data_IF_503749505600
#
_entry.id   IF_503749505600
#
_cell.length_a   1.000
_cell.length_b   1.000
_cell.length_c   1.000
_cell.angle_alpha   90.00
_cell.angle_beta   90.00
_cell.angle_gamma   90.00
#
_symmetry.space_group_name_H-M   'P 1'
#
loop_
_entity.id
_entity.type
_entity.pdbx_description
1 polymer ?
#
# COMPACT_ATOMS: atom_id res chain seq x y z
N UNK A 1 48.16 6.75 45.81
CA UNK A 1 47.44 7.75 46.16
C UNK A 1 48.07 8.37 47.86
N UNK A 2 48.01 10.08 47.97
CA UNK A 2 48.42 10.03 49.44
C UNK A 2 47.45 10.30 49.78
N UNK A 3 47.23 9.71 51.32
CA UNK A 3 46.71 9.30 52.90
C UNK A 3 45.34 10.69 52.73
N UNK A 4 44.13 10.62 53.20
CA UNK A 4 43.46 11.62 53.33
C UNK A 4 43.51 12.38 54.67
N UNK A 5 43.59 11.36 55.29
CA UNK A 5 43.86 11.59 57.25
C UNK A 5 45.13 12.65 57.85
N UNK A 6 44.05 13.39 58.52
CA UNK A 6 45.05 14.25 59.04
C UNK A 6 46.58 13.69 59.78
N UNK A 7 47.57 14.33 59.89
CA UNK A 7 49.03 13.58 60.44
C UNK A 7 49.45 12.40 59.61
N UNK A 8 48.69 11.75 58.72
CA UNK A 8 49.36 10.73 57.75
C UNK A 8 49.93 11.84 55.81
N UNK A 9 51.46 11.65 55.98
CA UNK A 9 51.56 12.10 54.62
C UNK A 9 51.86 11.09 53.60
N UNK A 10 51.70 9.71 53.94
CA UNK A 10 52.38 8.62 53.50
C UNK A 10 51.61 8.49 51.74
N UNK A 11 52.25 8.23 51.02
CA UNK A 11 52.17 8.25 49.59
C UNK A 11 51.56 6.14 49.33
N UNK A 12 50.83 6.00 49.29
CA UNK A 12 50.58 4.18 49.20
C UNK A 12 49.83 4.00 47.95
N UNK A 13 50.73 3.34 46.69
CA UNK A 13 49.77 2.20 46.33
C UNK A 13 48.84 1.57 46.15
N UNK A 14 47.70 1.64 44.75
CA UNK A 14 46.02 1.91 45.05
C UNK A 14 46.13 0.38 46.00
N UNK A 15 46.68 -0.63 45.41
CA UNK A 15 46.43 -1.71 45.69
C UNK A 15 46.18 -2.10 47.47
N UNK A 16 47.18 -1.35 48.55
CA UNK A 16 47.65 -0.96 49.57
C UNK A 16 46.85 -0.21 50.51
N UNK A 17 46.58 0.30 49.55
CA UNK A 17 45.53 1.51 50.19
C UNK A 17 44.36 1.21 51.18
N UNK A 18 43.61 -0.13 50.98
CA UNK A 18 42.23 -0.49 51.92
C UNK A 18 43.11 -1.12 53.50
N UNK A 19 44.69 -2.11 53.34
CA UNK A 19 45.41 -2.00 54.79
C UNK A 19 45.66 -0.73 54.94
N UNK A 20 46.46 0.33 54.28
CA UNK A 20 46.85 1.37 55.16
C UNK A 20 45.83 1.93 55.67
N UNK A 21 44.59 2.01 55.27
CA UNK A 21 43.28 2.92 55.92
C UNK A 21 43.25 2.14 56.96
N UNK A 22 43.26 0.69 57.45
CA UNK A 22 42.90 0.16 58.41
C UNK A 22 43.45 0.62 59.56
N UNK A 23 44.90 1.24 59.76
CA UNK A 23 45.40 1.32 60.82
C UNK A 23 45.41 2.53 61.51
N UNK A 24 44.44 3.23 60.70
CA UNK A 24 43.82 5.02 60.74
C UNK A 24 42.68 4.50 62.11
N UNK A 25 42.73 4.19 63.48
CA UNK A 25 41.54 4.21 64.43
C UNK A 25 40.34 4.93 63.93
N UNK A 26 40.55 6.53 63.44
CA UNK A 26 39.48 7.42 63.41
C UNK A 26 37.95 6.97 61.75
N UNK A 27 38.99 6.03 60.88
CA UNK A 27 38.10 5.45 59.97
C UNK A 27 37.48 3.79 60.26
N UNK A 28 37.89 3.44 61.23
CA UNK A 28 36.75 2.22 61.59
C UNK A 28 35.46 2.24 61.85
N UNK A 29 35.00 3.49 61.85
CA UNK A 29 33.33 3.18 61.38
C UNK A 29 32.95 3.94 60.39
N UNK A 30 34.02 4.25 59.80
CA UNK A 30 33.34 4.77 58.20
C UNK A 30 33.66 3.49 57.29
N UNK A 31 32.30 2.99 56.92
CA UNK A 31 32.22 1.91 55.65
C UNK A 31 33.15 2.27 54.57
N UNK A 32 34.14 1.73 54.15
CA UNK A 32 34.99 2.32 53.16
C UNK A 32 34.55 1.77 52.14
N UNK A 33 33.63 2.60 51.43
CA UNK A 33 33.25 1.89 50.04
C UNK A 33 34.59 2.06 49.01
N UNK A 34 35.53 1.62 49.04
CA UNK A 34 36.48 1.38 47.87
C UNK A 34 35.94 0.76 46.36
N UNK A 35 35.76 1.86 45.41
CA UNK A 35 35.39 1.48 44.63
C UNK A 35 35.82 0.12 44.20
N UNK A 36 35.52 -1.11 43.72
CA UNK A 36 36.06 -2.38 43.46
C UNK A 36 35.30 -2.25 42.37
N UNK A 37 35.86 -2.79 40.92
CA UNK A 37 35.47 -2.71 39.29
C UNK A 37 34.99 -4.31 39.67
N UNK A 38 33.65 -4.65 39.58
CA UNK A 38 32.90 -5.93 39.66
C UNK A 38 33.27 -6.30 38.58
N UNK A 39 34.04 -6.28 37.61
CA UNK A 39 34.47 -6.70 35.92
C UNK A 39 33.35 -6.89 35.15
N UNK A 40 32.94 -7.32 34.11
CA UNK A 40 31.97 -7.26 33.29
C UNK A 40 32.59 -7.78 32.25
N UNK A 41 31.53 -8.01 30.57
CA UNK A 41 31.95 -7.82 29.73
C UNK A 41 31.95 -6.40 29.06
N UNK A 42 32.97 -5.72 28.50
CA UNK A 42 32.77 -4.62 27.82
C UNK A 42 31.70 -4.39 27.03
N UNK A 43 30.95 -3.43 26.74
CA UNK A 43 29.60 -2.89 26.83
C UNK A 43 30.24 -2.59 24.75
N UNK A 44 29.60 -3.42 23.94
CA UNK A 44 29.78 -2.77 22.55
C UNK A 44 29.14 -2.15 22.01
N UNK A 45 29.40 -1.33 20.64
CA UNK A 45 28.57 -0.13 20.58
C UNK A 45 27.21 -1.07 19.60
N UNK A 46 26.28 -0.19 19.65
CA UNK A 46 24.79 -0.61 19.58
C UNK A 46 24.98 -1.13 17.94
N UNK A 47 25.16 0.00 16.94
CA UNK A 47 25.23 -1.05 15.83
C UNK A 47 26.18 -2.47 15.85
N UNK A 48 26.46 -2.63 16.38
CA UNK A 48 27.57 -3.75 15.58
C UNK A 48 26.66 -5.13 16.42
N UNK A 49 25.65 -5.16 17.41
CA UNK A 49 24.90 -5.65 18.36
C UNK A 49 23.72 -6.94 17.40
N UNK A 50 23.66 -7.70 17.77
CA UNK A 50 22.65 -8.43 17.15
C UNK A 50 20.87 -7.92 17.88
N UNK A 51 20.05 -8.20 16.67
CA UNK A 51 18.39 -7.64 16.60
C UNK A 51 18.22 -7.86 18.37
N UNK A 52 18.67 -9.11 18.73
CA UNK A 52 18.00 -9.59 20.70
C UNK A 52 19.00 -8.67 21.44
N UNK A 53 20.19 -8.40 21.02
CA UNK A 53 21.24 -7.71 21.87
C UNK A 53 20.56 -6.17 21.93
N UNK A 54 20.37 -5.74 20.88
CA UNK A 54 19.25 -4.00 20.34
C UNK A 54 18.98 -4.41 21.24
N UNK A 55 17.72 -4.99 21.01
CA UNK A 55 16.18 -5.13 21.88
C UNK A 55 16.75 -5.00 23.62
N UNK A 56 16.90 -6.06 24.29
CA UNK A 56 17.60 -5.68 25.60
C UNK A 56 18.17 -4.71 25.94
N UNK A 57 19.18 -4.15 25.24
CA UNK A 57 19.83 -3.06 25.91
C UNK A 57 18.99 -1.59 25.52
N UNK A 58 17.95 -1.54 24.58
CA UNK A 58 17.19 -0.26 24.54
C UNK A 58 15.59 -0.32 25.27
N UNK A 59 15.69 -1.83 26.01
CA UNK A 59 14.07 -2.08 26.67
C UNK A 59 13.63 -1.15 27.40
N UNK A 60 14.32 -0.52 28.60
CA UNK A 60 14.10 0.77 29.03
C UNK A 60 13.31 1.75 28.13
N UNK A 61 14.36 2.51 27.09
CA UNK A 61 13.97 3.30 26.81
C UNK A 61 12.86 3.71 25.58
N UNK A 62 12.51 1.87 25.06
CA UNK A 62 11.01 1.10 23.98
C UNK A 62 9.97 1.48 25.27
N UNK A 63 9.95 1.24 26.55
CA UNK A 63 9.17 1.42 27.55
C UNK A 63 9.14 3.07 27.58
N UNK A 64 9.94 3.54 27.71
CA UNK A 64 9.66 5.01 28.03
C UNK A 64 8.73 5.57 27.07
N UNK A 65 9.47 4.95 25.40
CA UNK A 65 8.78 5.97 24.03
C UNK A 65 7.63 5.16 24.12
N UNK A 66 7.09 4.15 24.52
CA UNK A 66 5.64 3.36 24.22
C UNK A 66 4.82 4.00 25.20
N UNK A 67 5.24 4.52 26.51
CA UNK A 67 4.36 5.13 27.21
C UNK A 67 3.83 6.73 27.30
N UNK A 68 5.06 7.32 26.70
CA UNK A 68 4.76 8.30 25.92
C UNK A 68 4.14 8.45 24.66
N UNK A 69 3.94 7.56 23.35
CA UNK A 69 3.39 7.23 22.49
C UNK A 69 1.98 6.87 22.80
N UNK A 70 1.39 6.40 23.92
CA UNK A 70 0.33 5.98 24.88
C UNK A 70 -0.59 7.48 25.18
N UNK A 71 -0.02 8.22 25.40
CA UNK A 71 -0.11 9.45 26.38
C UNK A 71 -0.71 10.47 25.36
N UNK A 72 0.06 10.66 24.18
CA UNK A 72 0.16 12.23 23.65
C UNK A 72 -0.35 11.88 22.45
N UNK A 73 0.11 10.50 21.30
CA UNK A 73 0.22 10.09 19.87
C UNK A 73 -1.44 8.82 19.66
N UNK A 74 -2.20 8.80 20.76
CA UNK A 74 -2.58 7.37 20.32
C UNK A 74 -2.20 6.09 20.35
N UNK A 75 -0.85 5.91 20.96
CA UNK A 75 -0.10 4.90 20.95
C UNK A 75 0.97 4.47 19.75
N UNK A 76 1.03 5.48 18.23
CA UNK A 76 1.64 5.29 17.76
C UNK A 76 3.14 5.20 17.62
N UNK A 77 3.53 4.56 18.23
CA UNK A 77 5.04 4.36 18.19
C UNK A 77 5.88 4.40 17.13
N UNK A 78 5.23 4.35 15.77
CA UNK A 78 6.50 4.05 14.87
C UNK A 78 6.63 5.61 14.19
N UNK A 79 5.39 6.06 14.19
CA UNK A 79 5.18 7.79 13.52
C UNK A 79 6.45 8.71 14.85
N UNK A 80 5.82 8.46 16.35
CA UNK A 80 7.11 8.93 17.55
C UNK A 80 8.56 9.04 17.24
N UNK A 81 8.86 7.28 16.71
CA UNK A 81 10.27 6.78 16.77
C UNK A 81 10.89 7.52 15.06
N UNK A 82 10.04 7.39 14.10
CA UNK A 82 10.63 8.23 13.16
C UNK A 82 10.53 9.76 13.16
N UNK A 83 9.67 10.53 13.68
CA UNK A 83 10.05 11.67 14.06
C UNK A 83 11.20 12.38 14.86
N UNK A 84 11.23 11.35 16.29
CA UNK A 84 12.34 11.74 16.80
C UNK A 84 13.91 11.53 15.78
N UNK A 85 13.79 10.29 15.26
CA UNK A 85 15.32 9.95 14.49
C UNK A 85 15.19 11.05 13.44
N UNK A 86 14.04 11.79 12.70
CA UNK A 86 14.36 12.63 11.75
C UNK A 86 14.99 13.50 12.63
N UNK A 87 14.23 14.25 13.14
CA UNK A 87 14.66 15.80 14.82
C UNK A 87 16.86 15.35 15.16
N UNK A 88 16.69 13.64 15.29
CA UNK A 88 17.89 14.23 15.75
C UNK A 88 19.32 13.91 14.31
N UNK A 89 18.81 13.30 13.42
CA UNK A 89 19.52 14.20 11.91
C UNK A 89 19.42 15.29 11.70
N UNK A 90 18.44 15.88 12.09
CA UNK A 90 18.43 17.57 11.95
C UNK A 90 19.42 18.54 12.40
N UNK A 91 19.33 18.00 13.92
CA UNK A 91 20.18 18.67 15.16
C UNK A 91 21.64 17.80 14.44
N UNK A 92 21.92 17.44 13.79
CA UNK A 92 23.33 16.70 13.46
C UNK A 92 23.79 17.63 12.49
N UNK A 93 22.51 18.53 11.62
CA UNK A 93 22.98 18.55 10.33
C UNK A 93 22.93 18.21 9.04
N UNK A 94 22.25 16.69 9.25
CA UNK A 94 22.80 15.62 8.39
C UNK A 94 20.94 16.08 7.09
N UNK A 95 20.86 16.69 6.33
CA UNK A 95 19.87 17.36 6.01
C UNK A 95 19.65 16.21 4.82
N UNK A 96 20.63 15.85 3.85
CA UNK A 96 19.87 14.75 3.19
C UNK A 96 19.62 13.50 3.47
N UNK A 97 19.95 12.89 4.51
CA UNK A 97 19.88 11.76 5.54
C UNK A 97 18.24 11.99 5.56
N UNK A 98 17.66 13.17 6.07
CA UNK A 98 16.53 13.34 6.81
C UNK A 98 15.54 13.60 5.73
N UNK A 99 15.62 14.28 4.74
CA UNK A 99 15.12 14.25 3.65
C UNK A 99 14.65 12.87 3.15
N UNK A 100 15.57 12.02 2.91
CA UNK A 100 15.43 10.79 2.56
C UNK A 100 14.82 9.80 3.19
N UNK A 101 14.74 9.98 4.33
CA UNK A 101 13.96 9.46 5.25
C UNK A 101 12.12 9.52 5.38
N UNK A 102 12.63 11.10 5.11
CA UNK A 102 11.35 12.14 5.52
C UNK A 102 10.52 11.60 4.00
N UNK A 103 11.06 11.48 2.73
CA UNK A 103 11.03 10.54 1.70
C UNK A 103 10.03 8.95 1.32
N UNK A 104 11.22 8.50 2.27
CA UNK A 104 10.32 7.20 2.75
C UNK A 104 9.34 7.17 3.83
N UNK A 105 9.38 7.86 4.45
CA UNK A 105 7.70 8.19 5.36
C UNK A 105 6.62 8.45 4.62
N UNK A 106 6.66 9.41 3.54
CA UNK A 106 5.96 9.57 2.48
C UNK A 106 5.28 8.48 1.61
N UNK A 107 6.38 7.50 1.87
CA UNK A 107 6.09 6.41 0.32
C UNK A 107 6.33 6.82 -0.70
N UNK A 108 7.57 7.65 -0.88
CA UNK A 108 8.26 8.25 -2.20
C UNK A 108 9.60 7.86 -1.65
N UNK A 109 9.79 6.77 -1.15
CA UNK A 109 11.29 6.29 -1.39
C UNK A 109 11.70 5.20 -2.53
N UNK A 110 12.80 4.71 -2.36
CA UNK A 110 13.46 3.61 -3.29
C UNK A 110 12.01 2.89 -4.13
N UNK A 111 11.56 1.84 -3.29
CA UNK A 111 10.71 0.98 -3.60
C UNK A 111 8.81 2.11 -4.33
N UNK A 112 9.03 1.15 -5.49
CA UNK A 112 7.82 2.26 -6.16
C UNK A 112 6.44 1.31 -5.64
N UNK A 113 5.63 2.25 -5.56
CA UNK A 113 3.72 1.59 -5.07
C UNK A 113 3.64 0.53 -5.60
N UNK A 114 2.80 -0.28 -5.48
CA UNK A 114 2.02 -1.20 -5.93
C UNK A 114 1.38 -0.71 -6.66
N UNK A 115 0.61 0.14 -7.07
CA UNK A 115 -0.23 0.97 -8.22
C UNK A 115 0.65 0.93 -9.28
N UNK A 116 1.63 1.83 -8.66
CA UNK A 116 2.92 2.42 -9.97
C UNK A 116 3.25 0.98 -10.85
N UNK A 117 3.37 -0.30 -9.66
CA UNK A 117 3.73 -1.53 -10.82
C UNK A 117 3.02 -2.12 -10.81
N UNK A 118 1.85 -2.15 -11.03
CA UNK A 118 0.57 -2.39 -11.63
C UNK A 118 0.46 -2.01 -12.78
N UNK A 119 0.45 -0.98 -13.01
CA UNK A 119 0.56 0.05 -13.84
C UNK A 119 1.47 -0.11 -15.12
N UNK A 120 2.59 -0.47 -14.84
CA UNK A 120 3.89 -0.70 -15.07
C UNK A 120 3.93 -1.99 -16.29
N UNK A 121 2.92 -2.68 -14.78
CA UNK A 121 3.10 -4.63 -15.45
C UNK A 121 1.89 -4.63 -16.92
N UNK A 122 0.74 -3.94 -16.48
CA UNK A 122 0.02 -3.95 -17.39
C UNK A 122 -0.15 -3.26 -18.73
N UNK A 123 0.89 -1.73 -18.56
CA UNK A 123 0.67 -1.18 -20.00
C UNK A 123 1.69 -1.82 -20.82
N UNK A 124 2.61 -2.43 -20.15
CA UNK A 124 3.92 -2.81 -20.93
C UNK A 124 3.76 -4.67 -21.59
N UNK A 125 2.67 -5.30 -21.36
CA UNK A 125 1.86 -6.33 -21.39
C UNK A 125 2.46 -7.76 -21.23
N UNK A 126 3.25 -6.87 -19.52
CA UNK A 126 3.55 -8.32 -19.35
C UNK A 126 3.25 -9.53 -17.98
N UNK A 127 3.61 -10.40 -18.19
CA UNK A 127 2.47 -11.32 -17.90
C UNK A 127 3.16 -11.78 -16.70
N UNK A 128 2.38 -12.75 -15.21
CA UNK A 128 2.77 -12.38 -14.22
C UNK A 128 4.11 -13.11 -14.00
N UNK A 129 4.60 -14.00 -15.06
CA UNK A 129 5.39 -14.35 -14.68
C UNK A 129 6.71 -14.08 -15.31
N UNK A 130 6.82 -13.25 -16.44
CA UNK A 130 7.68 -12.62 -16.90
C UNK A 130 7.91 -11.15 -16.04
N UNK A 131 6.98 -10.79 -15.31
CA UNK A 131 7.15 -10.17 -13.94
C UNK A 131 7.48 -10.10 -12.68
N UNK A 132 7.70 -11.21 -12.66
CA UNK A 132 8.05 -12.33 -11.30
C UNK A 132 9.15 -12.40 -11.50
N UNK A 133 9.60 -12.63 -12.46
CA UNK A 133 11.26 -13.13 -13.19
C UNK A 133 12.09 -11.67 -13.19
N UNK A 134 11.73 -10.55 -13.51
CA UNK A 134 11.90 -9.46 -13.40
C UNK A 134 12.25 -9.00 -11.86
N UNK A 135 11.06 -9.26 -11.48
CA UNK A 135 11.09 -8.32 -9.84
C UNK A 135 12.26 -9.37 -9.04
N UNK A 136 12.43 -10.60 -9.25
CA UNK A 136 13.63 -11.38 -8.50
C UNK A 136 14.81 -10.99 -9.16
N UNK A 137 14.68 -11.23 -10.48
CA UNK A 137 16.07 -10.51 -10.98
C UNK A 137 16.92 -9.27 -10.36
N UNK A 138 15.91 -8.21 -10.41
CA UNK A 138 16.08 -6.55 -9.76
C UNK A 138 16.80 -6.54 -8.04
N UNK A 139 15.71 -7.47 -7.56
CA UNK A 139 15.74 -7.40 -5.99
C UNK A 139 17.46 -8.35 -5.70
N UNK A 140 17.86 -8.90 -6.23
CA UNK A 140 19.11 -10.08 -6.42
C UNK A 140 20.20 -9.39 -6.99
N UNK A 141 20.15 -8.52 -7.77
CA UNK A 141 21.35 -8.04 -8.15
C UNK A 141 21.34 -6.56 -7.42
N UNK A 142 20.46 -5.51 -6.98
CA UNK A 142 20.14 -4.14 -6.02
C UNK A 142 20.64 -4.72 -4.66
N UNK A 143 19.96 -5.94 -4.42
CA UNK A 143 19.89 -5.58 -2.87
C UNK A 143 18.11 -4.92 -2.18
N UNK A 144 18.28 -4.55 -2.74
CA UNK A 144 16.62 -3.43 -2.84
C UNK A 144 15.26 -4.14 -3.40
N UNK A 145 14.28 -3.59 -2.68
CA UNK A 145 12.89 -4.08 -3.22
C UNK A 145 12.51 -2.85 -4.04
N UNK A 146 12.86 -2.67 -5.20
CA UNK A 146 12.61 -1.65 -6.19
C UNK A 146 10.93 -1.78 -6.50
N UNK A 147 10.73 -2.96 -6.86
CA UNK A 147 9.17 -3.26 -7.53
C UNK A 147 8.84 -4.64 -6.37
N UNK A 148 7.36 -3.96 -6.67
CA UNK A 148 6.56 -4.92 -5.23
C UNK A 148 6.09 -6.41 -5.65
N UNK A 149 5.94 -6.81 -4.77
CA UNK A 149 5.38 -8.86 -5.14
C UNK A 149 4.06 -8.60 -5.41
N UNK A 150 4.17 -9.77 -6.84
CA UNK A 150 2.54 -10.05 -7.38
C UNK A 150 1.51 -10.09 -6.44
N UNK A 151 1.85 -9.74 -5.11
CA UNK A 151 1.01 -10.76 -3.77
C UNK A 151 0.34 -8.91 -3.32
N UNK A 152 1.10 -8.06 -3.50
CA UNK A 152 0.87 -6.91 -3.28
C UNK A 152 0.35 -6.05 -4.62
N UNK A 153 0.17 -6.19 -6.02
CA UNK A 153 -0.17 -5.94 -6.79
C UNK A 153 -1.58 -6.40 -6.93
N UNK A 154 -2.05 -7.54 -6.63
CA UNK A 154 -3.35 -8.27 -6.69
C UNK A 154 -4.24 -7.35 -5.66
N UNK A 155 -3.54 -6.89 -4.53
CA UNK A 155 -4.46 -6.46 -3.21
C UNK A 155 -4.65 -4.99 -4.12
N UNK A 156 -3.67 -3.98 -4.54
CA UNK A 156 -3.66 -3.13 -5.80
C UNK A 156 -5.09 -3.25 -6.87
N UNK A 157 -5.01 -4.40 -7.42
CA UNK A 157 -6.14 -4.57 -8.72
C UNK A 157 -7.48 -4.68 -7.79
N UNK A 158 -7.80 -5.12 -6.87
CA UNK A 158 -9.44 -4.91 -6.09
C UNK A 158 -9.55 -3.77 -6.30
N UNK A 159 -8.63 -2.64 -6.05
CA UNK A 159 -9.55 -1.61 -5.90
C UNK A 159 -10.12 -0.53 -7.81
N UNK A 160 -9.30 -1.47 -8.55
CA UNK A 160 -9.82 -1.15 -9.89
C UNK A 160 -11.10 -2.16 -10.64
N UNK A 161 -11.39 -3.24 -10.10
CA UNK A 161 -12.16 -4.04 -10.43
C UNK A 161 -13.84 -3.36 -9.91
N UNK A 162 -14.45 -3.90 -11.02
CA UNK A 162 -16.21 -3.96 -10.20
C UNK A 162 -16.56 -4.76 -9.56
N UNK A 163 -17.61 -3.76 -8.19
CA UNK A 163 -17.60 -4.59 -6.61
C UNK A 163 -16.80 -4.24 -5.67
N UNK A 164 -15.96 -3.27 -6.07
CA UNK A 164 -14.72 -2.29 -4.75
C UNK A 164 -15.76 -1.00 -3.89
N UNK A 165 -16.10 -0.46 -4.91
CA UNK A 165 -17.28 0.48 -4.59
C UNK A 165 -18.44 0.53 -4.08
N UNK A 166 -18.78 0.95 -2.99
CA UNK A 166 -20.23 1.34 -2.55
C UNK A 166 -21.17 2.61 -3.41
N UNK A 167 -22.68 2.09 -4.16
CA UNK A 167 -23.21 2.87 -4.63
C UNK A 167 -24.41 2.62 -4.09
N UNK A 168 -25.48 3.58 -4.77
CA UNK A 168 -26.88 3.37 -4.43
C UNK A 168 -27.97 3.99 -5.46
N UNK A 169 -29.24 3.31 -5.92
CA UNK A 169 -29.71 3.48 -7.38
C UNK A 169 -31.12 4.43 -6.59
N UNK A 170 -31.48 5.80 -6.99
CA UNK A 170 -32.50 5.98 -6.66
C UNK A 170 -33.26 6.43 -7.58
N UNK A 171 -34.63 6.12 -7.98
CA UNK A 171 -35.16 5.09 -7.50
C UNK A 171 -34.39 3.60 -7.38
N UNK A 172 -34.46 2.70 -6.25
CA UNK A 172 -33.66 1.60 -7.27
C UNK A 172 -34.48 0.92 -8.31
N UNK A 173 -33.20 0.15 -8.75
CA UNK A 173 -33.50 -0.37 -10.64
C UNK A 173 -34.74 -1.84 -10.32
N UNK A 174 -35.43 -1.72 -11.39
CA UNK A 174 -36.57 -3.03 -11.34
C UNK A 174 -35.36 -4.24 -11.72
N UNK A 175 -35.67 -5.48 -10.89
CA UNK A 175 -34.83 -6.80 -11.43
C UNK A 175 -33.44 -6.51 -11.46
N UNK A 176 -33.11 -5.90 -10.52
CA UNK A 176 -31.12 -5.91 -10.16
C UNK A 176 -30.90 -5.95 -8.73
N UNK A 177 -30.19 -6.47 -8.16
CA UNK A 177 -30.13 -6.54 -6.85
C UNK A 177 -29.44 -5.22 -6.55
N UNK A 178 -29.47 -5.06 -5.32
CA UNK A 178 -29.19 -3.85 -4.53
C UNK A 178 -27.30 -3.99 -3.87
N UNK A 179 -26.71 -4.94 -3.91
CA UNK A 179 -26.16 -5.90 -3.84
C UNK A 179 -24.63 -4.59 -4.51
N UNK A 180 -23.51 -3.76 -4.29
CA UNK A 180 -23.00 -3.65 -4.75
C UNK A 180 -21.12 -4.22 -4.92
N UNK A 181 -21.30 -5.53 -3.69
CA UNK A 181 -19.85 -5.99 -4.01
C UNK A 181 -20.40 -7.34 -4.95
N UNK A 182 -20.09 -7.08 -6.44
CA UNK A 182 -20.46 -8.55 -7.17
C UNK A 182 -19.24 -8.14 -8.10
N UNK A 183 -18.63 -8.94 -8.43
CA UNK A 183 -17.71 -8.88 -9.33
C UNK A 183 -17.94 -9.61 -10.59
N UNK A 184 -16.85 -10.43 -11.09
CA UNK A 184 -17.08 -10.88 -12.08
C UNK A 184 -18.27 -12.09 -12.06
N UNK A 185 -19.42 -12.19 -12.85
CA UNK A 185 -20.66 -13.41 -12.74
C UNK A 185 -19.97 -14.12 -13.71
N UNK A 186 -21.16 -15.39 -14.04
CA UNK A 186 -21.60 -16.31 -14.89
C UNK A 186 -22.31 -15.63 -15.98
N UNK A 187 -21.89 -15.54 -17.25
CA UNK A 187 -22.61 -14.70 -18.31
C UNK A 187 -24.23 -15.62 -18.62
N UNK A 188 -24.28 -16.94 -18.47
CA UNK A 188 -25.23 -17.86 -17.95
C UNK A 188 -26.37 -17.60 -17.15
N UNK A 189 -25.96 -16.30 -16.41
CA UNK A 189 -27.52 -15.68 -15.80
C UNK A 189 -28.29 -16.86 -14.48
N UNK A 190 -27.69 -18.08 -14.73
CA UNK A 190 -28.90 -19.36 -14.13
C UNK A 190 -29.46 -20.04 -15.42
N UNK A 191 -28.92 -20.07 -16.28
CA UNK A 191 -29.59 -20.50 -16.80
C UNK A 191 -29.41 -22.40 -16.90
N UNK A 192 -30.89 -22.80 -17.09
CA UNK A 192 -31.09 -24.59 -16.75
C UNK A 192 -30.36 -24.97 -17.83
N UNK A 193 -29.20 -26.07 -16.96
CA UNK A 193 -28.28 -26.92 -17.63
C UNK A 193 -28.71 -28.27 -17.07
N UNK A 194 -30.17 -28.67 -18.00
CA UNK A 194 -30.36 -30.23 -17.81
C UNK A 194 -30.19 -30.59 -19.61
N UNK A 195 -30.46 -32.18 -19.46
CA UNK A 195 -30.21 -32.32 -20.73
C UNK A 195 -31.57 -32.51 -21.58
N UNK A 196 -33.13 -32.47 -20.43
CA UNK A 196 -34.02 -32.40 -21.52
C UNK A 196 -34.58 -30.77 -22.02
N UNK A 197 -33.41 -29.62 -21.29
CA UNK A 197 -33.67 -28.35 -22.14
C UNK A 197 -32.70 -28.08 -23.11
N UNK A 198 -32.72 -26.88 -23.71
CA UNK A 198 -32.16 -26.97 -24.89
C UNK A 198 -30.68 -26.31 -24.47
N UNK A 199 -29.74 -27.04 -25.12
CA UNK A 199 -28.18 -27.75 -25.30
C UNK A 199 -28.06 -25.83 -24.67
N UNK A 200 -26.44 -25.61 -23.90
CA UNK A 200 -26.01 -24.37 -23.76
C UNK A 200 -24.99 -25.01 -23.84
N UNK A 201 -24.05 -24.68 -25.21
CA UNK A 201 -22.65 -24.79 -25.53
C UNK A 201 -21.91 -23.53 -25.62
N UNK A 202 -22.52 -22.58 -24.52
CA UNK A 202 -21.85 -21.21 -24.43
C UNK A 202 -21.26 -21.10 -23.13
N UNK A 203 -19.80 -20.49 -23.39
CA UNK A 203 -19.25 -20.34 -21.96
C UNK A 203 -19.05 -18.41 -22.19
N UNK A 204 -19.41 -18.01 -21.16
CA UNK A 204 -20.04 -16.06 -20.99
C UNK A 204 -19.18 -16.02 -19.42
N UNK A 205 -18.70 -15.01 -19.75
CA UNK A 205 -17.96 -14.26 -18.16
C UNK A 205 -18.54 -12.77 -18.46
N UNK A 206 -19.35 -11.89 -17.32
CA UNK A 206 -19.36 -10.25 -17.93
C UNK A 206 -19.23 -9.94 -16.37
N UNK A 207 -19.76 -8.40 -16.07
CA UNK A 207 -19.56 -7.97 -15.04
C UNK A 207 -21.20 -7.42 -15.13
N UNK A 208 -21.27 -7.14 -14.08
CA UNK A 208 -23.22 -6.41 -13.61
C UNK A 208 -22.76 -5.25 -14.07
N UNK A 209 -23.66 -4.67 -15.47
CA UNK A 209 -23.56 -3.00 -15.99
C UNK A 209 -23.39 -2.10 -15.06
N UNK A 210 -24.24 -2.08 -14.29
CA UNK A 210 -24.25 -1.00 -13.19
C UNK A 210 -23.21 -1.03 -12.40
N UNK A 211 -22.82 -1.93 -11.50
CA UNK A 211 -20.94 -2.36 -11.00
C UNK A 211 -20.27 -1.54 -12.21
N UNK A 212 -20.17 -2.18 -13.19
CA UNK A 212 -19.04 -1.97 -14.04
C UNK A 212 -18.83 -0.04 -14.21
N UNK A 213 -20.09 0.23 -14.86
CA UNK A 213 -20.18 1.59 -14.68
C UNK A 213 -19.81 2.60 -13.63
N UNK A 214 -20.10 2.60 -12.31
CA UNK A 214 -19.23 2.61 -11.41
C UNK A 214 -18.44 2.81 -11.13
N UNK A 215 -17.80 1.56 -11.56
CA UNK A 215 -15.94 1.63 -11.26
C UNK A 215 -15.60 2.14 -12.55
N UNK A 216 -16.04 2.41 -13.97
CA UNK A 216 -15.62 3.06 -14.41
C UNK A 216 -15.39 4.55 -14.30
N UNK A 217 -16.68 5.18 -13.48
CA UNK A 217 -16.44 6.75 -13.48
C UNK A 217 -15.53 7.26 -12.76
N UNK A 218 -15.75 6.10 -11.20
CA UNK A 218 -14.98 6.09 -10.46
C UNK A 218 -13.12 6.01 -10.40
N UNK A 219 -12.84 5.10 -11.82
CA UNK A 219 -11.59 5.30 -12.45
C UNK A 219 -11.27 7.04 -12.65
N UNK A 220 -12.41 7.49 -13.40
CA UNK A 220 -11.83 8.83 -13.62
C UNK A 220 -12.75 9.73 -13.06
N UNK A 221 -12.62 9.70 -11.85
CA UNK A 221 -12.63 10.73 -10.39
C UNK A 221 -11.96 12.33 -10.78
N UNK A 222 -10.12 11.60 -11.06
CA UNK A 222 -9.49 12.57 -11.15
C UNK A 222 -10.07 13.77 -12.42
N UNK A 223 -10.50 13.08 -13.66
CA UNK A 223 -10.36 13.84 -14.57
C UNK A 223 -11.83 14.64 -15.06
N UNK A 224 -12.86 13.95 -14.12
CA UNK A 224 -13.84 14.64 -13.85
C UNK A 224 -14.02 16.00 -13.04
N UNK A 225 -13.06 16.16 -11.50
CA UNK A 225 -12.77 17.03 -10.87
C UNK A 225 -11.85 17.78 -11.52
N UNK A 226 -10.63 17.59 -12.58
CA UNK A 226 -10.10 18.53 -13.09
C UNK A 226 -10.68 19.38 -14.71
N UNK A 227 -11.48 18.32 -15.33
CA UNK A 227 -12.62 19.25 -15.80
C UNK A 227 -13.92 20.20 -14.87
N UNK A 228 -14.53 19.83 -14.21
CA UNK A 228 -15.06 20.57 -12.90
C UNK A 228 -14.38 21.95 -12.87
N UNK A 229 -13.09 21.85 -12.53
CA UNK A 229 -12.37 23.08 -11.79
C UNK A 229 -12.02 24.06 -13.35
N UNK A 230 -11.52 22.97 -14.21
CA UNK A 230 -11.27 23.84 -15.84
C UNK A 230 -12.32 24.68 -15.89
N UNK A 231 -13.97 24.08 -15.95
CA UNK A 231 -15.38 25.11 -15.72
C UNK A 231 -15.74 25.95 -14.82
N UNK A 232 -14.54 26.53 -14.01
CA UNK A 232 -14.78 27.17 -13.00
C UNK A 232 -15.94 26.79 -12.16
N UNK A 233 -16.26 25.35 -11.98
CA UNK A 233 -17.57 24.92 -10.74
C UNK A 233 -16.86 24.34 -9.30
N UNK A 234 -17.72 24.60 -8.50
CA UNK A 234 -17.21 24.37 -7.30
C UNK A 234 -17.21 22.94 -7.25
N UNK A 235 -16.20 22.22 -6.38
CA UNK A 235 -15.83 20.74 -6.37
C UNK A 235 -16.68 20.14 -5.79
N UNK A 236 -17.64 20.47 -4.83
CA UNK A 236 -19.10 20.19 -4.08
C UNK A 236 -19.96 20.62 -4.55
N UNK A 237 -20.11 20.58 -5.67
CA UNK A 237 -21.28 20.75 -6.90
C UNK A 237 -21.62 19.20 -6.99
N UNK A 238 -22.81 19.10 -5.81
CA UNK A 238 -24.33 17.94 -5.97
C UNK A 238 -24.89 17.52 -7.65
N UNK A 239 -24.44 18.04 -8.44
CA UNK A 239 -25.56 18.48 -9.10
C UNK A 239 -25.75 17.10 -10.14
N UNK A 240 -27.12 17.29 -10.97
CA UNK A 240 -26.83 15.79 -11.52
C UNK A 240 -26.49 15.92 -12.90
N UNK A 241 -25.19 14.46 -12.73
CA UNK A 241 -24.49 14.40 -13.83
C UNK A 241 -25.00 13.91 -15.30
N UNK A 242 -24.97 14.02 -16.06
CA UNK A 242 -25.48 13.76 -17.32
C UNK A 242 -24.41 13.01 -18.20
N UNK A 243 -24.01 11.58 -17.90
CA UNK A 243 -23.15 10.45 -19.00
C UNK A 243 -23.50 10.32 -19.89
N UNK A 244 -22.71 10.00 -21.07
CA UNK A 244 -23.08 9.48 -22.77
C UNK A 244 -21.58 8.51 -22.56
N UNK A 245 -22.99 7.41 -22.97
CA UNK A 245 -22.14 6.18 -22.79
C UNK A 245 -22.21 5.48 -24.38
N UNK A 246 -21.34 4.94 -24.73
CA UNK A 246 -21.07 4.36 -26.31
C UNK A 246 -20.94 2.64 -25.88
N UNK A 247 -22.30 2.02 -26.56
CA UNK A 247 -21.83 0.78 -26.15
C UNK A 247 -21.24 -0.01 -27.88
N UNK A 248 -20.57 -1.28 -27.49
CA UNK A 248 -20.47 -1.59 -29.22
C UNK A 248 -20.52 -2.93 -28.55
N UNK A 249 -21.03 -4.23 -29.69
CA UNK A 249 -20.73 -5.65 -29.67
C UNK A 249 -19.96 -6.06 -31.54
N UNK A 250 -19.20 -7.02 -30.59
CA UNK A 250 -18.31 -7.29 -31.81
C UNK A 250 -18.55 -9.04 -32.41
N UNK A 251 -18.55 -9.41 -32.79
CA UNK A 251 -17.93 -10.70 -33.39
C UNK A 251 -16.75 -11.13 -34.13
N UNK A 252 -16.30 -12.01 -33.38
CA UNK A 252 -14.77 -12.77 -33.83
C UNK A 252 -14.82 -14.04 -34.48
N UNK A 253 -14.39 -14.09 -35.27
CA UNK A 253 -14.17 -15.83 -36.12
C UNK A 253 -12.58 -16.53 -35.27
N UNK A 254 -12.61 -17.71 -35.67
CA UNK A 254 -10.97 -18.21 -35.90
C UNK A 254 -10.68 -18.03 -34.17
N UNK A 255 -11.20 -18.12 -33.49
CA UNK A 255 -11.32 -18.24 -32.38
C UNK A 255 -11.09 -19.79 -32.25
N UNK A 256 -9.68 -20.14 -31.37
CA UNK A 256 -9.63 -21.74 -31.47
C UNK A 256 -10.21 -22.35 -29.87
N UNK A 257 -10.92 -23.46 -30.20
CA UNK A 257 -11.44 -24.32 -29.38
C UNK A 257 -10.08 -24.73 -28.30
N UNK A 258 -9.89 -24.80 -26.99
CA UNK A 258 -9.18 -25.91 -26.30
C UNK A 258 -9.52 -27.31 -25.81
N UNK A 259 -8.52 -28.04 -26.31
CA UNK A 259 -8.77 -29.03 -25.37
C UNK A 259 -9.10 -28.74 -23.61
N UNK A 260 -9.97 -29.64 -23.15
CA UNK A 260 -10.41 -29.80 -21.63
C UNK A 260 -11.70 -30.67 -21.43
N UNK A 261 -12.00 -30.43 -20.74
CA UNK A 261 -13.50 -30.40 -19.96
C UNK A 261 -14.64 -29.41 -19.87
N UNK A 262 -15.51 -29.45 -20.52
CA UNK A 262 -16.24 -28.44 -21.08
C UNK A 262 -17.56 -29.29 -21.62
N UNK A 263 -18.63 -28.31 -22.18
CA UNK A 263 -19.10 -28.37 -23.29
C UNK A 263 -18.82 -28.58 -24.58
N UNK A 264 -18.51 -28.68 -25.68
CA UNK A 264 -18.67 -28.46 -27.42
C UNK A 264 -18.59 -27.27 -27.10
N UNK A 265 -17.91 -26.09 -27.51
CA UNK A 265 -17.42 -24.47 -27.77
C UNK A 265 -17.52 -23.95 -28.88
N UNK A 266 -18.47 -23.09 -29.58
CA UNK A 266 -17.72 -22.83 -31.02
C UNK A 266 -16.43 -22.00 -31.14
N UNK A 267 -15.83 -22.18 -32.43
CA UNK A 267 -14.47 -21.20 -32.64
C UNK A 267 -14.69 -19.98 -33.25
N UNK A 268 -15.52 -19.29 -31.98
CA UNK A 268 -16.47 -17.89 -32.43
C UNK A 268 -16.37 -17.75 -30.88
N UNK A 269 -16.07 -15.99 -30.94
CA UNK A 269 -16.01 -15.26 -29.79
C UNK A 269 -17.24 -13.90 -30.00
N UNK A 270 -17.96 -13.50 -29.08
CA UNK A 270 -18.38 -12.42 -29.17
C UNK A 270 -18.26 -11.56 -27.86
N UNK A 271 -17.76 -10.25 -28.04
CA UNK A 271 -17.35 -9.38 -27.17
C UNK A 271 -18.19 -8.37 -26.96
N UNK A 272 -18.69 -7.81 -26.00
CA UNK A 272 -19.85 -6.93 -25.45
C UNK A 272 -19.00 -5.69 -24.68
N UNK A 273 -18.93 -4.53 -25.27
CA UNK A 273 -17.89 -3.35 -24.53
C UNK A 273 -18.84 -1.79 -24.45
N UNK A 274 -18.46 -0.94 -23.59
CA UNK A 274 -18.51 0.12 -23.76
C UNK A 274 -17.84 1.24 -23.14
N UNK A 275 -17.82 2.34 -23.71
CA UNK A 275 -16.85 3.95 -23.58
C UNK A 275 -17.74 4.97 -23.53
N UNK A 276 -17.19 5.73 -21.86
CA UNK A 276 -17.86 6.60 -21.74
C UNK A 276 -17.21 8.04 -22.69
N UNK A 277 -17.80 8.26 -23.00
CA UNK A 277 -18.12 9.51 -24.39
C UNK A 277 -17.35 10.85 -23.77
N UNK A 278 -18.81 11.12 -23.17
CA UNK A 278 -18.97 12.81 -22.39
C UNK A 278 -19.23 12.72 -21.22
N UNK A 279 -18.93 13.36 -20.47
CA UNK A 279 -19.79 13.38 -18.84
C UNK A 279 -20.24 15.32 -18.87
N UNK A 280 -21.31 15.78 -18.50
CA UNK A 280 -21.60 17.29 -18.74
C UNK A 280 -22.53 17.21 -17.46
N UNK A 281 -22.43 18.36 -16.46
CA UNK A 281 -23.16 18.47 -15.70
C UNK A 281 -23.93 19.77 -15.70
N UNK A 282 -25.03 19.85 -14.91
CA UNK A 282 -25.95 20.88 -14.86
C UNK A 282 -25.88 22.32 -14.62
N UNK A 283 -25.48 23.38 -14.51
CA UNK A 283 -25.65 24.21 -13.79
C UNK A 283 -26.27 25.13 -13.73
N UNK A 284 -27.10 25.99 -13.28
CA UNK A 284 -28.35 26.99 -13.30
C UNK A 284 -29.26 26.58 -14.88
N UNK A 285 -29.41 26.85 -15.34
CA UNK A 285 -29.97 26.98 -16.93
C UNK A 285 -29.30 26.39 -18.31
N UNK A 286 -28.09 26.00 -17.96
CA UNK A 286 -26.91 25.44 -18.33
C UNK A 286 -26.15 23.69 -18.40
N UNK A 287 -25.77 23.38 -19.78
CA UNK A 287 -25.13 22.20 -19.77
C UNK A 287 -24.03 22.42 -20.27
N UNK A 288 -22.76 22.45 -19.27
CA UNK A 288 -21.58 22.52 -19.16
C UNK A 288 -21.35 21.08 -19.26
N UNK A 289 -20.14 20.99 -20.02
CA UNK A 289 -19.36 19.70 -20.68
C UNK A 289 -17.86 19.61 -19.94
N UNK A 290 -18.01 18.67 -18.90
CA UNK A 290 -16.78 18.47 -17.86
C UNK A 290 -15.43 17.89 -18.61
N UNK A 291 -16.16 16.49 -19.21
CA UNK A 291 -15.39 15.71 -20.21
C UNK A 291 -15.73 15.16 -21.38
N UNK A 292 -14.74 14.96 -22.28
CA UNK A 292 -14.95 14.21 -23.50
C UNK A 292 -13.85 13.40 -24.01
N UNK A 293 -13.92 12.06 -23.92
CA UNK A 293 -13.02 11.42 -25.11
C UNK A 293 -11.96 11.57 -26.47
N UNK A 294 -10.98 12.35 -26.06
CA UNK A 294 -10.12 12.34 -27.04
C UNK A 294 -10.15 11.56 -27.98
N UNK A 295 -9.88 10.52 -28.36
CA UNK A 295 -9.65 8.95 -29.03
C UNK A 295 -10.50 7.87 -28.61
N UNK A 296 -11.78 8.30 -29.08
CA UNK A 296 -13.01 7.87 -28.72
C UNK A 296 -13.07 6.20 -29.64
N UNK A 297 -11.91 5.46 -30.83
CA UNK A 297 -11.64 4.93 -31.56
C UNK A 297 -10.66 4.01 -30.66
N UNK A 298 -9.78 4.81 -29.68
CA UNK A 298 -8.74 3.87 -28.93
C UNK A 298 -9.58 2.63 -28.37
N UNK A 299 -8.41 1.48 -28.24
CA UNK A 299 -8.51 0.37 -27.74
C UNK A 299 -8.46 0.59 -25.82
N UNK A 300 -8.08 1.48 -25.34
CA UNK A 300 -7.68 2.06 -24.26
C UNK A 300 -8.77 2.49 -23.40
N UNK A 301 -9.88 3.12 -24.27
CA UNK A 301 -10.91 3.66 -23.63
C UNK A 301 -12.25 2.73 -24.05
N UNK A 302 -12.12 1.38 -24.57
CA UNK A 302 -12.78 0.55 -24.82
C UNK A 302 -13.36 -0.44 -23.46
N UNK A 303 -13.84 -0.41 -22.76
CA UNK A 303 -14.11 -1.35 -21.45
C UNK A 303 -14.80 -2.12 -21.93
N UNK A 304 -14.36 -3.70 -21.16
CA UNK A 304 -15.18 -4.78 -21.61
C UNK A 304 -16.13 -5.52 -20.85
N UNK A 305 -17.29 -5.54 -20.69
CA UNK A 305 -18.42 -5.86 -20.44
C UNK A 305 -19.07 -7.08 -19.83
N UNK A 306 -18.83 -7.89 -21.66
CA UNK A 306 -19.51 -9.83 -21.47
C UNK A 306 -18.24 -10.10 -22.45
N UNK A 307 -17.65 -11.24 -22.39
CA UNK A 307 -17.34 -11.62 -23.37
C UNK A 307 -18.04 -13.46 -22.70
N UNK A 308 -18.27 -13.64 -24.14
CA UNK A 308 -18.94 -15.31 -24.67
C UNK A 308 -18.08 -16.05 -26.14
N UNK A 309 -18.25 -17.20 -25.46
CA UNK A 309 -17.85 -18.26 -26.83
C UNK A 309 -18.87 -18.78 -27.28
N UNK A 310 -19.60 -18.26 -28.70
CA UNK A 310 -21.13 -18.31 -28.73
C UNK A 310 -21.04 -18.31 -30.36
#
# INVERSE_FOLDING_TARGET
VRCPVKECDEEILHGKYGQHLSSHKEMKDRELYGYINKGGRPRQHLLSLTRRAQKHRLRELKRQVKAFAEKEEGGDIKAVCMTLFLLALRAKNEHKQADELEAIMQGRGSGLRPAVCLAIRVNTFLSCNQYHKMYRTVKAVTGRQIFQPLHALRTAEKALLPGYYPFQWKPPLKNVSTKTEVGIIDGLSGLPLSVDDYPVDTIAKRFRYDAALVCALKDMEEEILEGMKTEQLDQCLDGPFTVVVKESCDGMGDVSEKHGSGPAVPEKAVRFSFTIMNIAVVHGNERKRIFEELKPNSELCCKPLCLMLA
#
